data_IF_879108956729
#
_entry.id   IF_879108956729
#
_cell.length_a   1.000
_cell.length_b   1.000
_cell.length_c   1.000
_cell.angle_alpha   90.00
_cell.angle_beta   90.00
_cell.angle_gamma   90.00
#
_symmetry.space_group_name_H-M   'P 1'
#
loop_
_entity.id
_entity.type
_entity.pdbx_description
1 polymer ?
#
# COMPACT_ATOMS: atom_id res chain seq x y z
N UNK A 1 -28.03 -15.90 -23.27
CA UNK A 1 -29.12 -15.21 -21.95
C UNK A 1 -28.52 -14.87 -20.77
N UNK A 2 -29.53 -14.49 -20.17
CA UNK A 2 -29.22 -13.54 -18.57
C UNK A 2 -28.87 -14.80 -17.95
N UNK A 3 -29.27 -15.89 -17.86
CA UNK A 3 -28.56 -17.20 -16.85
C UNK A 3 -27.04 -16.92 -16.68
N UNK A 4 -26.26 -16.93 -18.03
CA UNK A 4 -24.84 -16.47 -18.19
C UNK A 4 -24.24 -15.38 -17.15
N UNK A 5 -25.30 -14.47 -17.10
CA UNK A 5 -24.52 -13.43 -15.92
C UNK A 5 -24.74 -13.61 -14.48
N UNK A 6 -25.66 -14.78 -14.44
CA UNK A 6 -26.11 -14.86 -13.48
C UNK A 6 -25.17 -15.73 -11.88
N UNK A 7 -24.66 -16.56 -13.49
CA UNK A 7 -23.91 -17.76 -13.07
C UNK A 7 -22.27 -17.11 -12.96
N UNK A 8 -22.28 -15.88 -13.66
CA UNK A 8 -20.61 -15.16 -13.53
C UNK A 8 -20.08 -15.65 -12.36
N UNK A 9 -19.10 -16.02 -12.40
CA UNK A 9 -18.43 -16.19 -10.66
C UNK A 9 -17.83 -14.54 -10.88
N UNK A 10 -17.97 -13.74 -9.40
CA UNK A 10 -16.81 -12.49 -9.23
C UNK A 10 -15.38 -13.08 -9.06
N UNK A 11 -15.38 -11.82 -9.96
CA UNK A 11 -13.60 -12.05 -9.93
C UNK A 11 -12.93 -11.63 -8.27
N UNK A 12 -11.75 -12.53 -8.12
CA UNK A 12 -11.30 -12.44 -6.80
C UNK A 12 -9.75 -11.57 -7.32
N UNK A 13 -9.93 -10.73 -6.08
CA UNK A 13 -8.47 -9.85 -5.86
C UNK A 13 -7.12 -10.79 -6.16
N UNK A 14 -7.13 -11.90 -5.64
CA UNK A 14 -5.69 -12.56 -5.98
C UNK A 14 -5.68 -13.25 -7.63
N UNK A 15 -7.14 -12.91 -8.28
CA UNK A 15 -6.39 -13.09 -9.71
C UNK A 15 -5.91 -12.61 -10.78
N UNK A 16 -6.90 -11.13 -10.32
CA UNK A 16 -6.58 -9.81 -11.23
C UNK A 16 -5.14 -9.25 -10.57
N UNK A 17 -5.21 -9.03 -9.33
CA UNK A 17 -4.23 -8.24 -8.75
C UNK A 17 -2.88 -8.78 -8.38
N UNK A 18 -3.12 -10.06 -8.79
CA UNK A 18 -1.72 -10.91 -8.08
C UNK A 18 -0.35 -10.46 -9.52
N UNK A 19 0.58 -9.91 -8.70
CA UNK A 19 1.76 -9.31 -8.97
C UNK A 19 3.03 -9.55 -8.48
N UNK A 20 4.18 -9.38 -8.50
CA UNK A 20 5.21 -8.97 -7.76
C UNK A 20 4.95 -8.11 -7.27
N UNK A 21 5.39 -7.74 -5.90
CA UNK A 21 5.51 -6.68 -5.61
C UNK A 21 6.80 -6.19 -4.86
N UNK A 22 6.99 -4.84 -5.51
CA UNK A 22 8.61 -4.43 -4.67
C UNK A 22 8.04 -4.04 -3.28
N UNK A 23 9.39 -4.41 -2.46
CA UNK A 23 9.41 -4.09 -1.02
C UNK A 23 10.77 -3.66 -1.14
N UNK A 24 10.73 -2.80 -0.11
CA UNK A 24 11.93 -2.14 0.17
C UNK A 24 12.44 -2.26 1.87
N UNK A 25 13.67 -2.37 2.60
CA UNK A 25 13.98 -2.15 3.80
C UNK A 25 13.74 -0.83 4.43
N UNK A 26 13.77 -0.76 5.53
CA UNK A 26 13.58 0.64 6.74
C UNK A 26 14.99 0.79 6.31
N UNK A 27 15.96 0.35 5.82
CA UNK A 27 17.05 1.21 6.44
C UNK A 27 17.73 1.46 4.74
N UNK A 28 16.71 1.68 3.78
CA UNK A 28 16.74 2.07 2.32
C UNK A 28 17.22 3.26 2.40
N UNK A 29 17.36 4.13 1.61
CA UNK A 29 17.75 5.40 1.91
C UNK A 29 16.35 5.64 0.77
N UNK A 30 16.00 7.04 1.59
CA UNK A 30 14.55 7.80 0.97
C UNK A 30 15.73 7.91 -0.79
N UNK A 31 16.59 8.36 -0.83
CA UNK A 31 16.58 9.13 -2.50
C UNK A 31 16.61 7.94 -3.35
N UNK A 32 17.32 6.34 -2.60
CA UNK A 32 16.75 5.70 -3.69
C UNK A 32 15.59 4.93 -4.06
N UNK A 33 14.67 5.07 -2.99
CA UNK A 33 12.98 4.99 -3.02
C UNK A 33 12.56 6.13 -3.84
N UNK A 34 13.16 7.46 -4.30
CA UNK A 34 12.70 8.42 -5.34
C UNK A 34 13.08 8.21 -6.63
N UNK A 35 13.93 7.34 -6.57
CA UNK A 35 14.72 6.86 -7.94
C UNK A 35 13.48 5.76 -8.46
N UNK A 36 13.29 4.89 -7.70
CA UNK A 36 12.18 3.81 -7.83
C UNK A 36 10.75 4.56 -8.39
N UNK A 37 10.75 5.28 -7.70
CA UNK A 37 9.20 5.86 -7.80
C UNK A 37 9.15 7.06 -9.21
N UNK A 38 10.19 7.82 -9.78
CA UNK A 38 10.26 8.02 -10.51
C UNK A 38 10.47 7.33 -11.65
N UNK A 39 11.38 6.05 -11.72
CA UNK A 39 11.49 5.29 -12.75
C UNK A 39 10.28 4.49 -13.17
N UNK A 40 9.71 3.99 -12.35
CA UNK A 40 8.62 2.85 -12.03
C UNK A 40 7.15 3.84 -12.02
N UNK A 41 7.11 5.26 -11.07
CA UNK A 41 5.79 5.34 -10.83
C UNK A 41 5.03 4.67 -10.06
N UNK A 42 5.55 4.22 -9.15
CA UNK A 42 4.94 4.06 -8.16
C UNK A 42 4.65 4.85 -7.05
N UNK A 43 3.43 4.92 -6.12
CA UNK A 43 2.70 5.64 -5.11
C UNK A 43 2.85 5.65 -4.22
N UNK A 44 3.34 4.00 -3.40
CA UNK A 44 3.20 3.42 -2.48
C UNK A 44 4.10 2.63 -2.60
N UNK A 45 4.77 1.86 -1.28
CA UNK A 45 5.29 0.51 -1.09
C UNK A 45 5.71 -0.34 0.24
N UNK A 46 5.38 -1.20 0.15
CA UNK A 46 5.47 -1.98 1.61
C UNK A 46 6.98 -2.11 1.72
N UNK A 47 7.53 -2.28 3.23
CA UNK A 47 8.54 -1.87 3.77
C UNK A 47 8.41 -2.82 5.03
N UNK A 48 9.56 -3.32 4.83
CA UNK A 48 10.37 -4.23 5.96
C UNK A 48 11.23 -4.49 6.65
N UNK A 49 11.15 -5.09 7.69
CA UNK A 49 12.70 -5.25 8.62
C UNK A 49 13.01 -6.76 8.86
N UNK A 50 14.07 -6.62 7.75
CA UNK A 50 14.11 -8.57 7.41
C UNK A 50 12.80 -9.11 5.91
N UNK A 51 12.45 -9.86 6.91
CA UNK A 51 11.23 -10.65 6.08
C UNK A 51 9.68 -10.28 7.46
N UNK A 52 9.86 -8.87 7.76
CA UNK A 52 8.79 -8.75 8.96
C UNK A 52 8.33 -7.20 8.39
N UNK A 53 6.84 -7.31 7.76
CA UNK A 53 6.04 -5.93 7.56
C UNK A 53 6.33 -5.10 8.46
N UNK A 54 6.85 -3.57 8.26
CA UNK A 54 6.64 -2.79 8.96
C UNK A 54 5.57 -1.61 8.80
N UNK A 55 5.10 -1.40 7.58
CA UNK A 55 4.24 -0.07 6.93
C UNK A 55 4.40 -0.16 5.42
N UNK A 56 3.93 0.92 5.07
CA UNK A 56 3.49 1.24 3.60
C UNK A 56 4.04 2.83 3.65
N UNK A 57 5.12 3.10 3.02
CA UNK A 57 6.12 4.17 2.69
C UNK A 57 5.20 4.96 1.38
N UNK A 58 4.15 5.79 1.42
CA UNK A 58 3.74 6.56 0.00
C UNK A 58 4.15 7.78 -0.38
N UNK A 59 3.91 8.23 -1.38
CA UNK A 59 4.05 9.24 -1.74
C UNK A 59 3.71 10.79 -1.19
N UNK A 60 2.58 10.21 -0.14
CA UNK A 60 1.72 11.56 0.42
C UNK A 60 2.73 11.68 1.73
N UNK A 61 2.96 10.17 2.09
CA UNK A 61 3.79 10.06 3.59
C UNK A 61 5.11 10.93 3.76
N UNK A 62 6.03 10.66 2.26
CA UNK A 62 7.15 11.05 2.32
C UNK A 62 7.10 13.04 2.06
N UNK A 63 6.03 13.07 1.63
CA UNK A 63 5.90 14.91 1.16
C UNK A 63 5.51 14.95 2.45
N UNK A 64 4.31 15.05 3.16
CA UNK A 64 4.18 15.23 4.69
C UNK A 64 5.63 15.65 5.35
N UNK A 65 6.53 13.83 5.54
CA UNK A 65 7.79 14.29 5.98
C UNK A 65 8.32 14.99 5.70
N UNK A 66 9.03 15.57 4.49
CA UNK A 66 9.09 16.72 4.01
C UNK A 66 9.40 17.74 4.62
N UNK A 67 7.80 18.08 3.97
CA UNK A 67 7.59 19.14 4.69
C UNK A 67 7.29 19.80 6.36
N UNK A 68 7.77 18.59 7.06
CA UNK A 68 7.85 18.61 8.72
C UNK A 68 9.16 18.99 8.49
N UNK A 69 9.95 18.31 7.66
CA UNK A 69 11.74 18.30 8.02
C UNK A 69 12.03 19.71 7.43
N UNK A 70 11.42 20.61 6.41
CA UNK A 70 11.69 21.47 6.14
C UNK A 70 11.36 22.91 7.03
N UNK A 71 10.58 22.40 7.80
CA UNK A 71 9.59 24.06 8.67
C UNK A 71 10.37 23.57 9.58
N UNK A 72 11.31 22.83 10.18
CA UNK A 72 11.33 22.88 11.63
C UNK A 72 12.81 23.03 10.98
N UNK A 73 13.75 23.50 12.72
CA UNK A 73 14.66 24.01 12.77
C UNK A 73 15.85 23.07 12.20
N UNK A 74 15.51 21.90 12.68
CA UNK A 74 16.64 21.09 12.40
C UNK A 74 16.74 20.39 11.63
N UNK A 75 17.91 19.94 10.58
CA UNK A 75 17.49 18.94 9.17
C UNK A 75 18.40 18.15 9.39
N UNK A 76 17.73 16.43 9.25
CA UNK A 76 18.51 15.53 9.52
C UNK A 76 20.42 15.83 9.23
N UNK A 77 21.18 15.01 10.08
CA UNK A 77 22.16 15.07 9.86
C UNK A 77 22.95 14.24 9.37
N UNK A 78 22.29 13.08 8.78
CA UNK A 78 22.42 12.05 8.14
C UNK A 78 21.14 11.63 6.78
N UNK A 79 21.73 11.15 5.72
CA UNK A 79 20.88 10.98 4.79
C UNK A 79 19.39 9.97 5.49
N UNK A 80 18.49 11.00 4.68
CA UNK A 80 17.30 9.83 5.59
C UNK A 80 17.14 8.22 5.02
N UNK A 81 16.21 7.68 5.67
CA UNK A 81 16.01 6.26 5.22
C UNK A 81 14.43 5.85 5.62
N UNK A 82 14.06 4.77 5.09
CA UNK A 82 12.22 4.67 5.05
C UNK A 82 12.34 4.57 6.79
N UNK A 83 12.92 4.02 7.80
CA UNK A 83 12.29 4.04 8.83
C UNK A 83 11.73 5.57 9.49
N UNK A 84 12.61 6.58 8.85
CA UNK A 84 12.08 8.23 9.55
C UNK A 84 10.70 8.35 8.67
N UNK A 85 10.29 8.01 8.11
CA UNK A 85 9.04 8.25 7.36
C UNK A 85 8.35 7.28 8.14
N UNK A 86 8.22 6.01 7.93
CA UNK A 86 7.50 5.37 8.71
C UNK A 86 7.18 5.37 10.36
N UNK A 87 8.29 6.36 11.10
CA UNK A 87 8.22 7.03 12.08
C UNK A 87 7.49 8.51 12.48
N UNK A 88 7.52 8.87 11.34
CA UNK A 88 6.69 10.16 11.42
C UNK A 88 5.44 9.45 11.19
N UNK A 89 4.73 9.07 10.46
CA UNK A 89 3.79 8.42 10.31
C UNK A 89 3.00 7.13 10.66
N UNK A 90 3.54 6.68 12.13
CA UNK A 90 3.31 5.63 13.01
C UNK A 90 1.97 5.28 13.68
N UNK A 91 1.00 6.70 13.39
CA UNK A 91 -0.35 6.69 14.11
C UNK A 91 -1.19 6.28 13.55
N UNK A 92 -0.74 6.74 11.81
CA UNK A 92 -1.95 6.39 11.09
C UNK A 92 -1.65 5.17 9.95
N UNK A 93 -2.68 4.68 9.91
CA UNK A 93 -3.15 2.99 9.16
C UNK A 93 -3.56 3.33 8.08
N UNK A 94 -2.58 3.87 6.62
CA UNK A 94 -3.31 4.06 5.49
C UNK A 94 -3.19 2.65 4.56
N UNK A 95 -3.41 1.38 5.17
CA UNK A 95 -3.20 0.23 4.77
C UNK A 95 -4.36 -0.61 5.16
N UNK A 96 -4.49 -2.16 4.25
CA UNK A 96 -5.26 -2.79 4.93
C UNK A 96 -5.04 -4.05 4.31
N UNK A 97 -4.74 -5.28 5.61
CA UNK A 97 -4.72 -6.42 4.68
C UNK A 97 -5.86 -7.17 4.53
N UNK A 98 -5.53 -8.16 3.59
CA UNK A 98 -6.62 -8.66 3.12
C UNK A 98 -6.65 -9.71 2.12
N UNK A 99 -7.40 -11.02 2.21
CA UNK A 99 -7.19 -12.63 1.58
C UNK A 99 -7.44 -12.14 -0.08
N UNK A 100 -6.50 -13.03 -0.61
CA UNK A 100 -6.49 -13.40 -1.64
C UNK A 100 -7.91 -13.99 -2.19
N UNK A 101 -8.68 -14.29 -1.62
CA UNK A 101 -9.88 -14.83 -1.85
C UNK A 101 -11.31 -13.88 -2.07
N UNK A 102 -11.43 -12.47 -1.62
CA UNK A 102 -11.74 -11.83 -1.38
C UNK A 102 -12.61 -11.11 -2.91
N UNK A 103 -13.66 -11.01 -3.00
CA UNK A 103 -13.88 -10.24 -4.72
C UNK A 103 -13.89 -8.92 -5.08
N UNK A 104 -13.69 -8.43 -5.80
CA UNK A 104 -13.21 -7.14 -6.41
C UNK A 104 -14.28 -6.18 -6.33
N UNK A 105 -15.63 -6.53 -5.48
CA UNK A 105 -16.60 -5.81 -4.82
C UNK A 105 -16.03 -5.64 -3.66
N UNK A 106 -15.92 -6.89 -2.27
CA UNK A 106 -15.36 -6.50 -1.64
C UNK A 106 -14.73 -5.66 -1.40
N UNK A 107 -13.30 -5.76 -2.12
CA UNK A 107 -12.28 -4.56 -1.92
C UNK A 107 -12.61 -3.41 -1.95
N UNK A 108 -13.53 -3.27 -3.04
CA UNK A 108 -14.20 -1.84 -3.42
C UNK A 108 -14.94 -1.35 -2.28
N UNK A 109 -15.56 -2.39 -1.21
CA UNK A 109 -16.54 -1.70 0.23
C UNK A 109 -15.44 -1.89 1.20
N UNK A 110 -14.10 -2.07 1.20
CA UNK A 110 -13.20 -2.21 2.24
C UNK A 110 -12.42 -0.42 2.13
N UNK A 111 -12.46 -0.24 0.76
CA UNK A 111 -12.05 1.33 0.31
C UNK A 111 -13.38 2.27 0.68
N UNK A 112 -14.64 2.07 0.77
CA UNK A 112 -15.65 3.17 0.84
C UNK A 112 -15.88 2.98 2.43
N UNK A 113 -15.79 1.89 2.72
CA UNK A 113 -15.93 1.46 5.08
C UNK A 113 -14.49 2.31 5.50
N UNK A 114 -13.85 2.42 4.74
CA UNK A 114 -12.58 3.31 5.14
C UNK A 114 -12.66 4.67 5.79
N UNK A 115 -13.00 4.97 4.52
CA UNK A 115 -13.79 6.80 3.90
C UNK A 115 -14.74 6.88 4.90
N UNK A 116 -15.50 5.87 5.34
CA UNK A 116 -16.60 6.38 6.18
C UNK A 116 -16.33 6.62 7.52
N UNK A 117 -14.85 6.06 8.15
CA UNK A 117 -14.76 5.40 9.41
C UNK A 117 -13.68 6.56 9.81
N UNK A 118 -12.95 7.36 8.40
CA UNK A 118 -12.38 8.56 8.55
C UNK A 118 -10.76 8.08 8.40
N UNK A 119 -10.74 6.95 7.68
CA UNK A 119 -9.44 6.22 7.21
C UNK A 119 -9.46 5.94 5.71
N UNK A 120 -8.20 6.78 5.43
CA UNK A 120 -8.13 7.16 4.06
C UNK A 120 -7.00 5.75 3.36
N UNK A 121 -7.68 4.35 3.12
CA UNK A 121 -6.81 3.56 2.68
C UNK A 121 -5.81 4.29 1.40
N UNK A 122 -4.33 4.03 1.67
CA UNK A 122 -3.87 4.23 -0.35
C UNK A 122 -3.83 2.87 -0.59
N UNK A 123 -4.06 1.52 0.25
CA UNK A 123 -4.04 0.45 -0.72
C UNK A 123 -4.39 -0.51 0.25
N UNK A 124 -5.05 -1.61 0.03
CA UNK A 124 -5.01 -3.25 0.56
C UNK A 124 -4.13 -3.51 -0.39
N UNK A 125 -3.24 -4.77 0.76
CA UNK A 125 -2.11 -5.93 0.67
C UNK A 125 -2.92 -7.16 0.93
N UNK A 126 -2.72 -7.94 -0.04
CA UNK A 126 -3.34 -9.33 -0.83
C UNK A 126 -2.11 -9.91 -0.07
N UNK A 127 -2.36 -10.99 1.01
CA UNK A 127 -1.74 -12.32 1.72
C UNK A 127 -3.00 -13.21 1.52
N UNK A 128 -2.22 -14.36 1.29
CA UNK A 128 -3.21 -15.54 1.68
C UNK A 128 -4.46 -15.95 2.13
N UNK A 129 -4.25 -15.43 3.32
CA UNK A 129 -5.78 -15.20 4.37
C UNK A 129 -5.53 -14.20 5.34
N UNK A 130 -5.09 -12.83 4.60
CA UNK A 130 -5.31 -11.67 5.02
C UNK A 130 -4.42 -11.25 6.22
N UNK A 131 -3.60 -12.04 6.50
CA UNK A 131 -2.82 -12.25 7.54
C UNK A 131 -1.01 -10.73 7.26
N UNK A 132 -1.11 -10.47 7.94
CA UNK A 132 0.27 -9.38 7.92
C UNK A 132 1.28 -10.14 7.85
N UNK A 133 1.90 -11.06 8.54
CA UNK A 133 2.69 -12.25 8.59
C UNK A 133 2.41 -13.16 7.35
N UNK A 134 2.22 -13.19 6.56
CA UNK A 134 2.22 -14.17 5.43
C UNK A 134 2.49 -13.05 4.20
N UNK A 135 2.88 -13.43 3.52
CA UNK A 135 3.60 -13.25 2.20
C UNK A 135 3.01 -12.49 1.20
N UNK A 136 2.96 -11.09 0.98
CA UNK A 136 2.30 -10.57 -0.12
C UNK A 136 2.57 -10.85 -1.54
N UNK A 137 1.34 -11.20 -1.90
CA UNK A 137 0.78 -11.60 -3.42
C UNK A 137 0.48 -10.49 -4.53
N UNK A 138 0.01 -9.23 -3.83
CA UNK A 138 -0.26 -8.04 -4.66
C UNK A 138 -0.27 -7.07 -3.97
N UNK A 139 -0.95 -5.83 -4.24
CA UNK A 139 -1.62 -4.24 -3.67
C UNK A 139 -2.79 -3.97 -4.64
N UNK A 140 -3.30 -3.58 -4.00
CA UNK A 140 -4.61 -2.95 -4.96
C UNK A 140 -4.66 -1.17 -4.45
N UNK A 141 -4.66 -0.75 -5.09
CA UNK A 141 -5.21 0.47 -4.81
C UNK A 141 -6.68 1.48 -4.86
N UNK A 142 -7.30 2.14 -4.88
CA UNK A 142 -8.48 3.10 -5.31
C UNK A 142 -8.34 3.02 -7.02
N UNK A 143 -7.80 3.43 -7.39
CA UNK A 143 -7.24 3.49 -8.84
C UNK A 143 -7.57 2.27 -9.82
N UNK A 144 -6.66 1.72 -9.05
CA UNK A 144 -6.68 -0.24 -9.71
C UNK A 144 -8.13 -0.90 -9.63
N UNK A 145 -9.09 -0.24 -8.49
CA UNK A 145 -10.24 -0.83 -8.57
C UNK A 145 -11.43 -0.08 -9.16
N UNK A 146 -10.79 1.03 -9.88
CA UNK A 146 -12.07 1.91 -11.02
C UNK A 146 -11.00 0.99 -12.37
N UNK A 147 -10.31 1.08 -12.72
CA UNK A 147 -9.77 0.46 -14.01
C UNK A 147 -10.46 -1.18 -14.30
N UNK A 148 -10.75 -1.87 -13.01
CA UNK A 148 -11.90 -3.09 -13.67
C UNK A 148 -12.70 -3.18 -13.57
N UNK A 149 -12.93 -3.75 -15.06
CA UNK A 149 -14.42 -3.76 -15.69
C UNK A 149 -15.01 -4.88 -14.95
#
# INVERSE_FOLDING_TARGET
EHIDEVLARPKLVGQVFRKRVMSFQVTDSLQHTLKAIRKRKYTQFPVDEGDVFQGLVTTVGITNWLATSMAGTHFPRRTPILQDILHHEKNEVNYKFISRYITIYEAEENFKHGVERGRRFEALLITEHGKPHQKLIGIVTPIDIMKVD
#
